data_IF_461783072342
#
_entry.id   IF_461783072342
#
_cell.length_a   1.000
_cell.length_b   1.000
_cell.length_c   1.000
_cell.angle_alpha   90.00
_cell.angle_beta   90.00
_cell.angle_gamma   90.00
#
_symmetry.space_group_name_H-M   'P 1'
#
loop_
_entity.id
_entity.type
_entity.pdbx_description
1 polymer ?
#
# COMPACT_ATOMS: atom_id res chain seq x y z
N UNK A 1 32.52 22.33 -8.73
CA UNK A 1 31.94 21.16 -10.13
C UNK A 1 31.29 22.58 -10.94
N UNK A 2 31.70 23.62 -12.07
CA UNK A 2 31.11 24.11 -12.49
C UNK A 2 30.70 23.49 -13.63
N UNK A 3 29.61 22.81 -13.56
CA UNK A 3 29.05 22.07 -15.26
C UNK A 3 28.69 23.23 -15.94
N UNK A 4 28.88 23.35 -17.34
CA UNK A 4 28.01 24.25 -18.34
C UNK A 4 26.94 24.16 -17.78
N UNK A 5 26.44 25.98 -18.08
CA UNK A 5 25.06 26.35 -17.39
C UNK A 5 23.90 25.73 -18.28
N UNK A 6 24.09 25.22 -19.41
CA UNK A 6 22.91 24.30 -20.06
C UNK A 6 22.91 23.09 -19.47
N UNK A 7 23.65 22.19 -18.53
CA UNK A 7 23.10 21.07 -17.88
C UNK A 7 22.45 21.22 -16.73
N UNK A 8 22.70 22.27 -16.28
CA UNK A 8 21.99 22.52 -15.01
C UNK A 8 20.64 22.84 -15.45
N UNK A 9 19.97 23.12 -16.48
CA UNK A 9 18.72 23.64 -17.16
C UNK A 9 18.31 22.71 -17.23
N UNK A 10 18.80 21.74 -17.98
CA UNK A 10 18.56 19.93 -18.51
C UNK A 10 17.70 19.30 -16.50
N UNK A 11 18.76 19.56 -15.54
CA UNK A 11 18.80 18.76 -14.62
C UNK A 11 17.35 19.31 -13.44
N UNK A 12 17.56 20.02 -13.90
CA UNK A 12 16.08 20.83 -12.85
C UNK A 12 14.71 20.95 -13.97
N UNK A 13 14.28 20.93 -15.25
CA UNK A 13 13.52 20.38 -16.12
C UNK A 13 12.97 19.39 -15.41
N UNK A 14 14.06 18.44 -15.86
CA UNK A 14 14.07 16.67 -15.41
C UNK A 14 13.48 16.59 -13.74
N UNK A 15 13.96 17.11 -12.94
CA UNK A 15 13.51 16.69 -11.74
C UNK A 15 12.14 17.54 -11.32
N UNK A 16 11.47 18.65 -12.18
CA UNK A 16 10.31 19.16 -11.90
C UNK A 16 9.11 18.14 -13.08
N UNK A 17 9.41 17.76 -13.88
CA UNK A 17 8.98 16.59 -14.69
C UNK A 17 8.56 15.39 -14.36
N UNK A 18 9.52 15.18 -13.13
CA UNK A 18 9.42 14.03 -12.42
C UNK A 18 8.49 14.18 -11.16
N UNK A 19 8.82 15.39 -10.67
CA UNK A 19 7.80 16.00 -9.30
C UNK A 19 6.27 16.11 -10.03
N UNK A 20 6.25 16.69 -11.45
CA UNK A 20 4.96 16.80 -12.04
C UNK A 20 4.15 15.39 -12.18
N UNK A 21 5.09 14.56 -12.38
CA UNK A 21 4.31 13.32 -13.15
C UNK A 21 4.12 12.54 -12.04
N UNK A 22 4.71 12.64 -11.36
CA UNK A 22 4.26 11.81 -9.74
C UNK A 22 3.17 12.67 -9.12
N UNK A 23 3.04 13.98 -8.56
CA UNK A 23 1.74 14.78 -8.16
C UNK A 23 0.66 14.22 -9.15
N UNK A 24 0.61 14.16 -10.38
CA UNK A 24 -0.18 13.59 -11.63
C UNK A 24 -0.62 11.87 -11.23
N UNK A 25 -0.15 11.52 -11.12
CA UNK A 25 -0.31 10.35 -10.99
C UNK A 25 -0.16 9.63 -9.81
N UNK A 26 1.31 9.05 -9.29
CA UNK A 26 1.29 8.08 -8.49
C UNK A 26 0.33 8.78 -6.92
N UNK A 27 0.34 10.12 -6.77
CA UNK A 27 -0.01 10.67 -5.17
C UNK A 27 -1.84 10.73 -5.81
N UNK A 28 -2.50 10.97 -6.14
CA UNK A 28 -3.89 10.85 -5.64
C UNK A 28 -4.39 8.96 -6.28
N UNK A 29 -3.34 8.15 -7.19
CA UNK A 29 -3.82 6.83 -7.46
C UNK A 29 -3.50 5.94 -6.28
N UNK A 30 -2.49 6.13 -5.61
CA UNK A 30 -2.29 5.52 -4.76
C UNK A 30 -3.27 5.68 -3.43
N UNK A 31 -3.54 6.85 -3.15
CA UNK A 31 -5.03 6.90 -1.73
C UNK A 31 -6.58 6.59 -2.46
N UNK A 32 -6.20 6.68 -3.92
CA UNK A 32 -7.70 6.58 -4.50
C UNK A 32 -7.45 4.58 -4.71
N UNK A 33 -6.77 3.97 -5.56
CA UNK A 33 -6.83 2.54 -5.09
C UNK A 33 -6.60 1.69 -3.74
N UNK A 34 -6.11 2.10 -2.63
CA UNK A 34 -6.05 2.33 -1.49
C UNK A 34 -7.64 2.27 -0.96
N UNK A 35 -8.03 3.21 -1.16
CA UNK A 35 -9.68 3.16 -0.89
C UNK A 35 -10.89 2.31 -1.95
N UNK A 36 -10.31 2.05 -3.29
CA UNK A 36 -11.24 1.32 -3.77
C UNK A 36 -11.03 -0.25 -3.63
N UNK A 37 -9.53 -0.71 -2.90
CA UNK A 37 -9.39 -2.16 -3.03
C UNK A 37 -9.76 -2.84 -1.09
N UNK A 38 -10.33 -1.89 -1.18
CA UNK A 38 -10.63 -2.23 0.50
C UNK A 38 -11.75 -2.18 0.74
N UNK A 39 -12.66 -3.08 1.42
CA UNK A 39 -14.48 -3.07 1.73
C UNK A 39 -14.42 -1.94 2.84
N UNK A 40 -15.29 -1.51 2.64
CA UNK A 40 -15.66 -0.58 3.91
C UNK A 40 -15.44 -0.85 5.29
N UNK A 41 -15.70 -2.23 5.95
CA UNK A 41 -15.60 -2.60 7.09
C UNK A 41 -13.77 -2.77 7.80
N UNK A 42 -13.12 -2.90 6.45
CA UNK A 42 -11.46 -2.79 6.78
C UNK A 42 -10.64 -1.81 6.52
N UNK A 43 -11.34 -0.70 5.80
CA UNK A 43 -10.67 0.04 4.97
C UNK A 43 -10.07 0.77 6.27
N UNK A 44 -10.62 1.71 7.06
CA UNK A 44 -9.75 2.07 8.25
C UNK A 44 -8.17 1.58 8.53
N UNK A 45 -8.57 0.33 9.13
CA UNK A 45 -7.44 -0.49 9.77
C UNK A 45 -6.38 -0.78 8.55
N UNK A 46 -6.41 -0.98 7.07
CA UNK A 46 -5.75 -1.18 6.16
C UNK A 46 -4.95 0.47 5.63
N UNK A 47 -5.64 1.34 6.06
CA UNK A 47 -5.19 2.53 4.93
C UNK A 47 -4.47 3.50 6.45
N UNK A 48 -4.75 2.52 7.53
CA UNK A 48 -3.85 3.14 8.70
C UNK A 48 -2.23 2.44 8.75
N UNK A 49 -2.21 0.93 8.46
CA UNK A 49 -0.76 0.07 8.29
C UNK A 49 -0.63 0.82 6.88
N UNK A 50 -0.91 1.23 6.16
CA UNK A 50 -0.28 1.30 4.28
C UNK A 50 0.36 2.94 5.06
N UNK A 51 -0.50 3.73 5.57
CA UNK A 51 0.56 4.74 6.41
C UNK A 51 1.55 4.46 7.29
N UNK A 52 1.64 3.65 7.90
CA UNK A 52 2.84 3.55 8.83
C UNK A 52 4.02 3.19 8.26
N UNK A 53 3.65 2.11 6.76
CA UNK A 53 4.93 1.63 5.58
C UNK A 53 5.23 2.61 5.57
N UNK A 54 4.57 3.50 4.66
CA UNK A 54 4.35 4.72 3.85
C UNK A 54 5.69 5.48 4.46
N UNK A 55 5.52 6.05 5.72
CA UNK A 55 6.20 7.04 6.96
C UNK A 55 7.77 6.32 7.00
N UNK A 56 7.46 4.88 7.23
CA UNK A 56 8.58 4.31 7.94
C UNK A 56 9.35 4.07 6.65
N UNK A 57 8.86 3.81 5.32
CA UNK A 57 9.88 3.65 4.18
C UNK A 57 10.06 5.28 4.03
N UNK A 58 9.52 6.05 4.03
CA UNK A 58 10.03 7.49 3.27
C UNK A 58 10.86 8.09 4.58
N UNK A 59 11.51 7.28 6.20
CA UNK A 59 12.22 8.00 7.18
C UNK A 59 13.06 6.93 6.43
N UNK A 60 13.33 5.87 6.39
CA UNK A 60 14.21 4.63 6.09
C UNK A 60 15.21 5.66 4.62
N UNK A 61 14.66 5.73 3.59
CA UNK A 61 15.03 6.46 2.44
C UNK A 61 15.53 8.01 3.07
N UNK A 62 15.22 8.73 3.84
CA UNK A 62 15.76 9.88 4.27
C UNK A 62 17.39 9.55 4.86
N UNK A 63 16.96 8.67 5.60
CA UNK A 63 18.22 8.33 6.10
C UNK A 63 19.52 7.90 5.55
N UNK A 64 18.96 6.70 4.64
CA UNK A 64 20.11 6.30 3.85
C UNK A 64 20.35 6.94 2.66
N UNK A 65 19.52 8.10 2.42
CA UNK A 65 19.75 9.12 1.20
C UNK A 65 20.72 9.92 1.75
N UNK A 66 21.07 10.62 2.63
CA UNK A 66 21.69 11.70 2.97
C UNK A 66 23.22 10.86 3.43
N UNK A 67 22.96 9.52 3.86
CA UNK A 67 24.53 9.06 4.25
C UNK A 67 25.06 8.85 2.74
N UNK A 68 24.36 7.85 1.96
CA UNK A 68 24.48 7.49 0.32
C UNK A 68 25.12 8.38 0.03
N UNK A 69 24.64 9.87 -0.07
CA UNK A 69 25.44 11.15 -0.94
C UNK A 69 26.50 11.55 -0.22
N UNK A 70 27.07 11.50 1.12
CA UNK A 70 28.48 11.36 1.86
C UNK A 70 29.45 10.66 1.06
N UNK A 71 28.66 9.37 0.78
CA UNK A 71 30.03 8.26 0.52
C UNK A 71 30.46 8.34 -0.51
N UNK A 72 29.44 7.74 -1.61
CA UNK A 72 28.99 7.49 -3.06
C UNK A 72 28.93 8.79 -3.81
N UNK A 73 28.55 10.22 -3.56
CA UNK A 73 28.41 11.72 -4.06
C UNK A 73 27.02 11.06 -4.80
N UNK A 74 26.43 12.57 -5.55
CA UNK A 74 24.84 12.69 -6.03
C UNK A 74 24.32 11.49 -6.84
N UNK A 75 24.95 11.35 -7.75
CA UNK A 75 24.47 10.49 -8.59
C UNK A 75 24.29 8.92 -8.61
N UNK A 76 24.80 8.43 -7.49
CA UNK A 76 24.56 7.21 -7.45
C UNK A 76 23.17 6.75 -7.15
N UNK A 77 23.00 7.32 -5.61
CA UNK A 77 21.66 7.47 -4.99
C UNK A 77 20.56 7.16 -5.94
N UNK A 78 20.92 8.48 -6.74
CA UNK A 78 19.80 8.45 -7.48
C UNK A 78 19.07 7.46 -8.60
N UNK A 79 20.37 7.11 -8.76
CA UNK A 79 20.27 6.06 -10.03
C UNK A 79 19.24 4.65 -9.37
N UNK A 80 19.99 4.40 -7.87
CA UNK A 80 19.36 3.10 -6.96
C UNK A 80 17.98 3.06 -7.09
N UNK A 81 18.10 4.33 -6.69
CA UNK A 81 16.24 4.69 -6.02
C UNK A 81 15.75 4.85 -7.33
N UNK A 82 15.76 5.20 -8.79
CA UNK A 82 15.17 5.27 -9.64
C UNK A 82 14.92 3.78 -10.05
N UNK A 83 15.88 2.48 -10.31
CA UNK A 83 15.87 1.67 -10.54
C UNK A 83 14.95 1.07 -9.77
N UNK A 84 14.89 1.17 -8.21
CA UNK A 84 13.91 0.23 -7.08
C UNK A 84 12.49 0.61 -7.62
N UNK A 85 12.50 2.50 -7.82
CA UNK A 85 10.78 2.97 -8.21
C UNK A 85 10.48 2.14 -9.25
N UNK A 86 11.03 2.09 -10.50
CA UNK A 86 10.97 1.59 -11.75
C UNK A 86 10.46 0.14 -11.44
N UNK A 87 10.99 -0.94 -10.72
CA UNK A 87 10.74 -1.89 -10.35
C UNK A 87 9.23 -1.94 -9.75
N UNK A 88 9.36 -1.12 -8.49
CA UNK A 88 7.96 -1.17 -7.97
C UNK A 88 6.54 -0.63 -8.71
N UNK A 89 6.85 0.51 -9.51
CA UNK A 89 6.18 1.03 -10.85
C UNK A 89 5.37 -0.95 -11.77
N UNK A 90 6.52 -1.52 -11.89
CA UNK A 90 6.35 -2.44 -12.64
C UNK A 90 5.49 -3.89 -11.95
N UNK A 91 6.20 -4.02 -10.83
CA UNK A 91 5.81 -4.42 -9.57
C UNK A 91 4.21 -4.45 -9.43
N UNK A 92 3.62 -2.96 -9.41
CA UNK A 92 2.26 -2.66 -8.76
C UNK A 92 1.27 -3.00 -10.28
N UNK A 93 2.12 -2.39 -11.53
CA UNK A 93 1.21 -2.68 -12.71
C UNK A 93 0.82 -4.03 -13.01
N UNK A 94 1.63 -5.16 -12.99
CA UNK A 94 1.31 -6.59 -12.85
C UNK A 94 0.57 -7.32 -11.79
N UNK A 95 0.86 -6.36 -10.31
CA UNK A 95 0.26 -6.70 -9.35
C UNK A 95 -1.31 -6.76 -8.82
N UNK A 96 -1.94 -5.47 -9.65
CA UNK A 96 -2.54 -4.32 -9.28
C UNK A 96 -4.11 -4.90 -10.28
N UNK A 97 -5.02 -5.40 -9.97
CA UNK A 97 -6.18 -5.62 -11.15
C UNK A 97 -6.71 -3.99 -11.54
N UNK A 98 -6.98 -4.05 -12.44
CA UNK A 98 -7.61 -2.75 -13.16
C UNK A 98 -9.28 -2.70 -12.33
N UNK A 99 -9.25 -1.21 -11.28
CA UNK A 99 -10.39 -1.22 -11.00
C UNK A 99 -10.98 -0.22 -11.02
N UNK A 100 -11.02 -0.05 -12.36
CA UNK A 100 -12.34 1.04 -13.25
C UNK A 100 -13.79 0.66 -13.19
N UNK A 101 -14.37 1.22 -12.63
CA UNK A 101 -15.94 0.82 -12.72
C UNK A 101 -16.77 -0.44 -12.49
N UNK A 102 -15.83 -0.85 -11.05
CA UNK A 102 -16.09 -2.42 -10.71
C UNK A 102 -16.42 -2.38 -9.07
N UNK A 103 -17.22 -2.88 -8.98
CA UNK A 103 -18.25 -3.21 -7.49
C UNK A 103 -16.33 -3.60 -6.80
N UNK A 104 -16.65 -3.45 -5.09
CA UNK A 104 -15.72 -3.83 -4.11
C UNK A 104 -15.49 -5.52 -4.10
N UNK A 105 -16.91 -5.88 -4.39
CA UNK A 105 -16.72 -7.71 -4.74
C UNK A 105 -16.09 -8.17 -5.66
N UNK A 106 -15.95 -7.77 -6.62
CA UNK A 106 -15.36 -7.86 -8.35
C UNK A 106 -14.20 -7.78 -7.75
N UNK A 107 -14.23 -6.91 -7.46
CA UNK A 107 -12.64 -6.48 -7.28
C UNK A 107 -11.52 -8.00 -6.12
N UNK A 108 -12.45 -7.93 -5.47
CA UNK A 108 -12.04 -9.14 -4.78
C UNK A 108 -11.95 -10.73 -5.45
N UNK A 109 -12.70 -11.11 -6.12
CA UNK A 109 -12.82 -12.33 -6.92
C UNK A 109 -11.88 -12.19 -7.60
N UNK A 110 -11.40 -10.75 -8.69
CA UNK A 110 -10.73 -10.44 -9.24
C UNK A 110 -9.34 -10.80 -8.87
N UNK A 111 -9.10 -10.30 -7.60
CA UNK A 111 -7.50 -10.80 -7.01
C UNK A 111 -7.49 -11.93 -6.78
N UNK A 112 -8.63 -12.64 -5.75
CA UNK A 112 -7.91 -14.04 -5.68
C UNK A 112 -8.36 -15.11 -6.96
N UNK A 113 -8.60 -14.71 -8.61
CA UNK A 113 -8.12 -15.54 -9.73
C UNK A 113 -6.32 -15.21 -10.50
N UNK A 114 -5.90 -13.87 -10.20
CA UNK A 114 -5.05 -13.70 -10.78
C UNK A 114 -4.15 -14.09 -10.06
N UNK A 115 -3.11 -14.82 -11.27
CA UNK A 115 -1.97 -15.84 -11.57
C UNK A 115 -0.83 -15.66 -10.50
N UNK A 116 -0.77 -13.93 -9.96
CA UNK A 116 0.31 -14.24 -8.87
C UNK A 116 -0.13 -13.84 -7.64
N UNK A 117 -1.12 -13.79 -7.37
CA UNK A 117 -1.82 -13.72 -5.80
C UNK A 117 -2.33 -14.99 -5.41
N UNK A 118 -2.35 -16.13 -6.62
CA UNK A 118 -2.87 -17.47 -6.15
C UNK A 118 -2.03 -18.23 -5.91
N UNK A 119 -0.23 -17.99 -6.17
CA UNK A 119 0.57 -18.67 -5.55
C UNK A 119 0.53 -18.37 -3.54
N UNK A 120 0.15 -16.66 -3.32
CA UNK A 120 0.25 -16.35 -1.54
C UNK A 120 -0.32 -17.33 -0.95
N UNK A 121 -1.97 -17.36 -1.59
CA UNK A 121 -3.22 -17.96 -1.48
C UNK A 121 -3.18 -19.53 -1.16
N UNK A 122 -2.15 -20.11 -1.67
CA UNK A 122 -2.05 -21.30 -1.86
C UNK A 122 -1.79 -22.42 -0.54
N UNK A 123 -0.86 -21.29 0.50
CA UNK A 123 -0.58 -22.06 1.78
C UNK A 123 -1.91 -21.98 2.36
N UNK A 124 -2.59 -20.03 2.83
CA UNK A 124 -3.92 -20.31 3.58
C UNK A 124 -5.02 -20.94 3.31
N UNK A 125 -4.99 -21.20 1.79
CA UNK A 125 -6.38 -21.94 1.01
C UNK A 125 -6.17 -23.54 1.72
N UNK A 126 -5.03 -24.28 1.99
CA UNK A 126 -5.00 -25.21 3.02
C UNK A 126 -5.54 -25.34 4.21
N UNK A 127 -5.56 -24.17 5.18
CA UNK A 127 -5.71 -23.67 6.17
C UNK A 127 -7.29 -23.57 6.36
N UNK A 128 -8.27 -23.23 5.82
CA UNK A 128 -9.00 -22.92 5.36
C UNK A 128 -10.27 -24.06 5.08
N UNK A 129 -9.49 -25.15 4.78
CA UNK A 129 -10.81 -26.19 3.97
C UNK A 129 -10.67 -26.91 5.26
N UNK A 130 -10.65 -26.74 6.80
CA UNK A 130 -11.17 -27.55 8.11
C UNK A 130 -12.50 -26.94 8.53
N UNK A 131 -13.65 -27.25 7.65
CA UNK A 131 -15.01 -27.44 8.36
C UNK A 131 -15.58 -26.37 8.76
N UNK A 132 -16.91 -25.51 7.75
CA UNK A 132 -17.65 -24.19 8.38
C UNK A 132 -18.04 -24.82 9.58
N UNK A 133 -18.46 -25.83 10.23
CA UNK A 133 -19.39 -26.06 11.67
C UNK A 133 -18.83 -25.53 13.32
N UNK A 134 -17.36 -24.87 12.94
CA UNK A 134 -16.48 -24.88 14.41
C UNK A 134 -16.95 -23.24 14.28
N UNK A 135 -16.62 -21.87 13.85
CA UNK A 135 -16.22 -20.80 13.64
C UNK A 135 -17.71 -20.06 14.16
N UNK A 136 -18.75 -20.71 13.16
CA UNK A 136 -20.28 -20.02 14.12
C UNK A 136 -20.38 -20.20 15.05
N UNK A 137 -20.28 -21.10 15.80
CA UNK A 137 -20.73 -21.55 17.71
C UNK A 137 -19.30 -20.84 18.60
N UNK A 138 -18.51 -20.24 17.78
CA UNK A 138 -17.18 -19.66 18.81
C UNK A 138 -17.62 -18.24 18.80
N UNK A 139 -18.39 -17.77 17.14
CA UNK A 139 -19.12 -16.41 17.34
C UNK A 139 -19.91 -16.27 17.71
N UNK A 140 -20.99 -16.69 17.97
CA UNK A 140 -22.69 -16.85 19.11
C UNK A 140 -22.20 -16.98 20.25
N UNK A 141 -21.21 -17.82 20.80
CA UNK A 141 -20.81 -17.49 22.26
C UNK A 141 -20.14 -16.01 22.85
N UNK A 142 -19.62 -16.03 21.54
CA UNK A 142 -18.72 -14.44 21.86
C UNK A 142 -19.75 -13.42 22.07
N UNK A 143 -20.82 -13.17 21.12
CA UNK A 143 -22.08 -12.26 21.02
C UNK A 143 -22.95 -12.53 22.40
N UNK A 144 -23.20 -13.62 22.62
CA UNK A 144 -24.07 -13.97 23.71
C UNK A 144 -23.46 -13.34 25.29
N UNK A 145 -22.57 -13.04 24.98
CA UNK A 145 -21.59 -12.69 26.47
C UNK A 145 -21.41 -10.92 26.08
N UNK A 146 -21.73 -10.87 25.28
CA UNK A 146 -21.66 -9.53 25.07
C UNK A 146 -22.61 -8.54 25.12
N UNK A 147 -24.15 -9.09 25.32
CA UNK A 147 -25.45 -8.65 25.63
C UNK A 147 -25.59 -8.73 27.04
N UNK A 148 -24.64 -9.57 27.83
CA UNK A 148 -24.82 -8.68 29.99
C UNK A 148 -24.40 -7.73 30.04
N UNK A 149 -23.42 -7.07 29.70
CA UNK A 149 -22.60 -5.69 29.67
C UNK A 149 -23.58 -4.51 30.15
N UNK A 150 -23.64 -4.14 31.36
CA UNK A 150 -24.86 -2.78 31.41
C UNK A 150 -24.66 -1.51 30.51
N UNK A 151 -25.53 -0.75 30.44
CA UNK A 151 -25.56 0.40 29.58
C UNK A 151 -25.18 1.04 29.52
N UNK A 152 -23.51 1.21 30.28
CA UNK A 152 -22.71 2.62 30.53
C UNK A 152 -21.49 3.10 29.59
N UNK A 153 -21.39 2.09 28.49
CA UNK A 153 -19.65 1.94 27.95
C UNK A 153 -19.91 2.10 26.77
N UNK A 154 -21.05 2.00 26.03
CA UNK A 154 -21.12 2.07 24.81
C UNK A 154 -20.56 3.72 23.91
N UNK A 155 -20.49 4.44 25.14
CA UNK A 155 -20.09 5.72 24.45
C UNK A 155 -18.58 6.40 24.64
N UNK A 156 -17.50 5.58 24.55
CA UNK A 156 -16.67 5.87 24.63
C UNK A 156 -15.20 5.34 23.69
N UNK A 157 -15.47 4.36 22.48
CA UNK A 157 -14.88 3.78 21.60
C UNK A 157 -15.05 4.56 20.50
N UNK A 158 -15.63 6.17 20.40
CA UNK A 158 -15.22 6.11 18.86
C UNK A 158 -15.13 7.50 19.13
N UNK A 159 -13.86 7.67 19.04
CA UNK A 159 -12.83 8.95 18.91
C UNK A 159 -11.33 8.44 17.92
#
# INVERSE_FOLDING_TARGET
IQMSKGWGYVATFGVFGVAFGYAASFGPLTWLLTSEMFSTSVRGRALGASTIVTYLSASLVSYTFLSGQKVLGPCVPFVIYSVITSASVLFAYLAIPDTGDRSPEEIEADIQDMWWWRQSWGICTKAQHQDPAGADAAVSTKYASMDELPEQSKQQVIV
#
